data_IF_933493288689
#
_entry.id   IF_933493288689
#
_cell.length_a   1.000
_cell.length_b   1.000
_cell.length_c   1.000
_cell.angle_alpha   90.00
_cell.angle_beta   90.00
_cell.angle_gamma   90.00
#
_symmetry.space_group_name_H-M   'P 1'
#
loop_
_entity.id
_entity.type
_entity.pdbx_description
1 polymer ?
#
# COMPACT_ATOMS: atom_id res chain seq x y z
N UNK A 1 5.08 21.18 2.19
CA UNK A 1 5.32 20.18 3.33
C UNK A 1 3.45 19.73 3.84
N UNK A 2 3.08 21.07 3.75
CA UNK A 2 1.55 20.86 4.54
C UNK A 2 0.53 20.19 3.25
N UNK A 3 0.77 20.35 1.92
CA UNK A 3 -0.22 19.64 0.94
C UNK A 3 0.34 17.85 0.71
N UNK A 4 1.81 17.68 0.94
CA UNK A 4 2.44 16.57 1.37
C UNK A 4 1.68 15.43 2.10
N UNK A 5 1.81 16.06 3.66
CA UNK A 5 0.97 16.00 4.96
C UNK A 5 -0.68 15.28 4.49
N UNK A 6 -1.08 16.41 3.78
CA UNK A 6 -2.81 16.74 3.06
C UNK A 6 -3.20 14.84 2.17
N UNK A 7 -2.11 14.99 1.29
CA UNK A 7 -2.22 14.04 0.60
C UNK A 7 -1.81 12.44 0.91
N UNK A 8 -1.06 12.31 1.85
CA UNK A 8 -0.85 11.15 2.59
C UNK A 8 -2.25 10.95 3.50
N UNK A 9 -2.32 11.43 4.43
CA UNK A 9 -4.00 11.91 4.98
C UNK A 9 -5.05 11.15 4.06
N UNK A 10 -5.23 11.59 3.21
CA UNK A 10 -6.28 11.04 1.76
C UNK A 10 -5.54 9.89 1.28
N UNK A 11 -4.78 9.38 1.38
CA UNK A 11 -4.60 8.41 1.02
C UNK A 11 -4.48 7.39 1.82
N UNK A 12 -4.18 7.80 3.12
CA UNK A 12 -4.74 6.13 4.30
C UNK A 12 -5.97 6.83 4.57
N UNK A 13 -6.96 7.49 4.53
CA UNK A 13 -8.59 7.17 4.80
C UNK A 13 -9.13 6.45 3.27
N UNK A 14 -9.02 6.58 2.44
CA UNK A 14 -9.21 6.22 0.89
C UNK A 14 -8.80 4.82 1.00
N UNK A 15 -7.50 4.64 1.24
CA UNK A 15 -6.86 3.58 1.18
C UNK A 15 -7.71 2.68 2.18
N UNK A 16 -8.23 2.58 3.20
CA UNK A 16 -8.85 1.95 4.51
C UNK A 16 -10.49 2.01 4.03
N UNK A 17 -10.82 2.86 3.26
CA UNK A 17 -12.35 2.93 2.90
C UNK A 17 -12.96 2.05 2.00
N UNK A 18 -12.01 1.34 0.78
CA UNK A 18 -11.73 0.88 -0.30
C UNK A 18 -11.41 -0.30 -0.28
N UNK A 19 -11.36 -1.50 -1.47
CA UNK A 19 -11.06 -2.78 -1.37
C UNK A 19 -9.87 -3.00 -2.23
N UNK A 20 -8.97 -3.62 -1.56
CA UNK A 20 -7.17 -3.37 -1.81
C UNK A 20 -6.85 -2.23 -1.95
N UNK A 21 -7.10 -1.72 -0.64
CA UNK A 21 -6.68 -0.48 -1.00
C UNK A 21 -6.41 0.53 -2.15
N UNK A 22 -7.34 0.23 -2.85
CA UNK A 22 -7.32 1.00 -4.59
C UNK A 22 -7.52 2.51 -4.62
N UNK A 23 -8.01 2.76 -3.46
CA UNK A 23 -8.59 4.26 -3.45
C UNK A 23 -7.57 5.03 -3.09
N UNK A 24 -6.26 4.45 -1.77
CA UNK A 24 -5.52 5.82 -1.53
C UNK A 24 -4.62 6.39 -2.83
N UNK A 25 -3.85 5.45 -3.98
CA UNK A 25 -3.23 6.03 -4.77
C UNK A 25 -4.05 6.95 -5.51
N UNK A 26 -5.56 7.24 -6.49
CA UNK A 26 -6.54 7.81 -6.83
C UNK A 26 -6.74 9.43 -6.07
N UNK A 27 -6.56 9.28 -4.62
CA UNK A 27 -6.77 9.69 -3.54
C UNK A 27 -5.57 11.37 -3.88
N UNK A 28 -4.46 10.24 -3.25
CA UNK A 28 -2.92 10.94 -3.13
C UNK A 28 -2.81 11.80 -4.51
N UNK A 29 -3.12 11.25 -5.74
CA UNK A 29 -2.79 12.30 -6.98
C UNK A 29 -4.01 12.99 -7.05
N UNK A 30 -4.82 12.92 -7.06
CA UNK A 30 -6.66 14.16 -6.59
C UNK A 30 -5.91 14.90 -5.56
N UNK A 31 -5.37 14.85 -4.89
CA UNK A 31 -4.94 16.12 -3.72
C UNK A 31 -3.73 17.18 -3.97
N UNK A 32 -2.78 15.65 -4.68
CA UNK A 32 -1.61 17.01 -5.19
C UNK A 32 -2.18 17.41 -6.70
N UNK A 33 -2.49 16.81 -7.37
CA UNK A 33 -3.32 17.58 -8.55
C UNK A 33 -3.67 19.14 -8.47
N UNK A 34 -4.94 18.93 -7.21
CA UNK A 34 -5.58 20.09 -6.38
C UNK A 34 -4.66 21.49 -5.93
N UNK A 35 -3.18 20.57 -5.69
CA UNK A 35 -2.41 21.96 -5.04
C UNK A 35 -1.21 22.59 -6.51
N UNK A 36 -1.87 22.19 -7.32
CA UNK A 36 -1.08 22.51 -8.65
C UNK A 36 -0.09 21.44 -9.01
N UNK A 37 0.21 20.33 -8.62
CA UNK A 37 1.42 19.62 -9.14
C UNK A 37 1.06 18.69 -10.46
N UNK A 38 1.97 18.71 -11.27
CA UNK A 38 1.18 17.81 -12.45
C UNK A 38 0.93 16.25 -12.24
N UNK A 39 -0.17 15.85 -13.29
CA UNK A 39 -0.64 14.40 -12.41
C UNK A 39 0.74 13.40 -13.13
N UNK A 40 1.41 13.46 -13.66
CA UNK A 40 2.88 12.73 -14.20
C UNK A 40 3.69 12.82 -12.96
N UNK A 41 3.84 13.88 -11.77
CA UNK A 41 4.13 13.73 -10.92
C UNK A 41 4.09 12.90 -9.89
N UNK A 42 2.45 14.08 -9.85
CA UNK A 42 1.85 13.09 -8.58
C UNK A 42 1.49 11.75 -8.38
N UNK A 43 1.30 11.00 -10.38
CA UNK A 43 1.83 9.70 -10.10
C UNK A 43 3.17 9.22 -9.87
N UNK A 44 4.23 9.72 -10.23
CA UNK A 44 5.34 9.38 -10.18
C UNK A 44 5.44 9.29 -8.45
N UNK A 45 5.37 10.46 -7.59
CA UNK A 45 5.24 10.29 -5.96
C UNK A 45 4.53 9.03 -5.35
N UNK A 46 3.28 9.05 -6.15
CA UNK A 46 2.31 7.48 -5.77
C UNK A 46 3.10 5.89 -5.95
N UNK A 47 4.03 5.97 -7.18
CA UNK A 47 4.32 5.00 -7.67
C UNK A 47 5.67 4.69 -7.00
N UNK A 48 6.05 5.64 -6.51
CA UNK A 48 7.77 5.42 -5.78
C UNK A 48 7.24 5.09 -4.13
N UNK A 49 5.88 5.98 -3.62
CA UNK A 49 5.50 5.27 -2.04
C UNK A 49 5.03 3.66 -2.44
N UNK A 50 4.37 2.95 -3.41
CA UNK A 50 3.86 2.20 -3.46
C UNK A 50 5.52 0.68 -3.67
N UNK A 51 6.55 1.23 -4.60
CA UNK A 51 7.69 0.50 -4.40
C UNK A 51 8.16 0.31 -2.95
N UNK A 52 7.97 2.02 -2.41
CA UNK A 52 9.20 1.22 -1.24
C UNK A 52 8.20 0.71 -0.10
N UNK A 53 6.82 0.67 -0.24
CA UNK A 53 6.07 -0.40 0.61
C UNK A 53 6.01 -1.73 0.16
N UNK A 54 6.29 -1.47 -1.08
CA UNK A 54 6.47 -3.35 -1.29
C UNK A 54 7.61 -3.43 -1.00
N UNK A 55 8.94 -3.10 -0.93
CA UNK A 55 10.27 -3.30 -0.72
C UNK A 55 10.19 -3.77 0.99
N UNK A 56 9.44 -2.46 1.23
CA UNK A 56 9.29 -3.25 3.31
C UNK A 56 8.63 -4.84 3.24
N UNK A 57 7.76 -4.96 2.59
CA UNK A 57 6.85 -6.11 2.46
C UNK A 57 7.60 -7.13 1.59
N UNK A 58 8.54 -7.07 1.10
CA UNK A 58 9.83 -8.33 0.97
C UNK A 58 10.66 -8.16 1.70
N UNK A 59 11.27 -7.45 2.28
CA UNK A 59 12.36 -7.50 3.28
C UNK A 59 11.50 -8.12 4.38
N UNK A 60 10.15 -7.58 5.13
CA UNK A 60 9.35 -7.90 6.36
C UNK A 60 9.26 -9.24 6.03
N UNK A 61 9.21 -10.31 4.83
CA UNK A 61 8.84 -11.53 4.40
C UNK A 61 9.92 -12.28 4.79
N UNK A 62 11.42 -11.70 4.23
CA UNK A 62 12.52 -12.26 4.32
C UNK A 62 13.04 -12.47 5.98
N UNK A 63 12.57 -11.33 6.53
CA UNK A 63 12.86 -11.31 8.54
C UNK A 63 11.75 -12.31 8.60
N UNK A 64 10.52 -12.64 8.36
CA UNK A 64 9.57 -13.55 9.04
C UNK A 64 9.98 -15.13 8.77
N UNK A 65 10.40 -15.51 7.19
CA UNK A 65 11.52 -16.48 6.66
C UNK A 65 12.32 -17.21 7.91
N UNK A 66 12.92 -16.12 8.77
CA UNK A 66 14.33 -16.21 9.48
C UNK A 66 13.50 -16.57 10.76
N UNK A 67 12.84 -15.82 11.38
CA UNK A 67 12.27 -15.68 12.82
C UNK A 67 11.18 -16.50 12.93
N UNK A 68 10.11 -17.17 12.21
CA UNK A 68 9.14 -17.91 12.42
C UNK A 68 9.59 -19.69 12.67
N UNK A 69 9.58 -20.16 13.40
CA UNK A 69 10.16 -21.86 13.64
C UNK A 69 9.24 -22.44 12.14
N UNK A 70 9.88 -22.89 11.22
CA UNK A 70 9.04 -23.87 10.37
C UNK A 70 7.75 -24.68 10.20
N UNK A 71 7.78 -25.52 11.83
CA UNK A 71 6.74 -26.12 12.13
C UNK A 71 5.42 -25.61 12.26
N UNK A 72 5.82 -23.87 13.03
CA UNK A 72 4.84 -23.46 13.86
C UNK A 72 3.61 -23.14 13.30
N UNK A 73 3.23 -23.67 11.68
CA UNK A 73 1.86 -23.65 10.94
C UNK A 73 1.85 -24.89 9.83
N UNK A 74 2.27 -25.98 10.35
CA UNK A 74 2.68 -27.26 9.66
C UNK A 74 3.59 -27.40 8.18
N UNK A 75 3.56 -28.77 7.77
CA UNK A 75 4.42 -28.57 6.47
C UNK A 75 3.71 -27.42 5.63
N UNK A 76 2.78 -27.46 5.54
CA UNK A 76 2.04 -26.64 4.22
C UNK A 76 2.56 -24.83 4.04
N UNK A 77 3.20 -24.56 5.39
CA UNK A 77 3.19 -23.12 5.91
C UNK A 77 4.50 -22.24 4.60
N UNK A 78 5.40 -23.35 4.33
CA UNK A 78 6.49 -23.02 4.32
C UNK A 78 6.32 -22.33 2.19
N UNK A 79 5.49 -23.61 1.57
CA UNK A 79 5.16 -23.41 0.30
C UNK A 79 4.27 -22.19 0.39
N UNK A 80 3.16 -22.10 0.78
CA UNK A 80 1.90 -21.80 0.62
C UNK A 80 3.46 -19.57 1.14
N UNK A 81 4.07 -19.74 2.29
CA UNK A 81 4.36 -18.25 2.22
C UNK A 81 5.67 -18.04 0.87
N UNK A 82 6.29 -19.22 0.50
CA UNK A 82 6.96 -18.50 -0.42
C UNK A 82 6.01 -18.61 -2.00
N UNK A 83 4.99 -19.04 -2.18
CA UNK A 83 4.17 -18.08 -3.14
C UNK A 83 3.97 -16.94 -2.98
N UNK A 84 3.30 -16.35 -1.96
CA UNK A 84 3.01 -15.18 -1.45
C UNK A 84 4.30 -14.07 -2.04
N UNK A 85 5.44 -14.38 -1.29
CA UNK A 85 6.92 -14.08 -1.74
C UNK A 85 6.98 -13.43 -3.12
N UNK A 86 6.80 -14.84 -4.10
CA UNK A 86 7.19 -14.68 -5.21
C UNK A 86 5.99 -14.03 -5.47
N UNK A 87 4.64 -13.78 -5.74
CA UNK A 87 3.76 -12.69 -5.57
C UNK A 87 4.25 -11.28 -5.87
N UNK A 88 4.49 -11.23 -4.62
CA UNK A 88 4.70 -9.73 -4.22
C UNK A 88 6.60 -9.08 -5.14
N UNK A 89 7.21 -10.21 -5.24
CA UNK A 89 8.36 -9.79 -6.15
C UNK A 89 7.44 -9.57 -7.47
N UNK A 90 7.09 -10.14 -7.92
CA UNK A 90 6.71 -10.60 -9.24
C UNK A 90 5.75 -9.14 -9.32
N UNK A 91 5.34 -8.83 -8.57
CA UNK A 91 4.48 -7.32 -8.83
C UNK A 91 5.65 -5.82 -8.57
N UNK A 92 6.38 -6.33 -7.86
CA UNK A 92 7.29 -4.98 -7.58
C UNK A 92 8.14 -5.23 -8.88
N UNK A 93 8.27 -6.18 -9.44
CA UNK A 93 9.25 -6.19 -10.59
C UNK A 93 8.79 -5.82 -11.85
N UNK A 94 7.15 -5.83 -11.77
CA UNK A 94 6.54 -5.11 -12.96
C UNK A 94 6.45 -3.69 -13.00
N UNK A 95 6.13 -3.44 -11.67
CA UNK A 95 6.14 -2.07 -11.54
C UNK A 95 7.33 -1.46 -12.26
N UNK A 96 8.32 -1.64 -11.37
CA UNK A 96 9.49 -1.30 -11.97
C UNK A 96 10.29 -1.71 -13.34
N UNK A 97 9.86 -2.65 -13.84
CA UNK A 97 9.54 -2.48 -15.27
C UNK A 97 8.95 -1.52 -16.36
N UNK A 98 7.81 -1.10 -15.81
CA UNK A 98 6.85 -0.14 -16.72
C UNK A 98 7.44 1.29 -16.12
N UNK A 99 7.67 1.38 -15.25
CA UNK A 99 8.60 2.92 -14.79
C UNK A 99 10.04 2.77 -15.55
N UNK A 100 10.47 1.86 -16.00
CA UNK A 100 11.98 1.76 -16.19
C UNK A 100 11.62 1.79 -18.30
N UNK A 101 10.64 1.20 -18.74
CA UNK A 101 10.15 0.67 -19.93
C UNK A 101 8.49 1.37 -20.11
N UNK A 102 8.77 2.54 -20.41
CA UNK A 102 6.80 3.05 -20.54
C UNK A 102 6.35 2.77 -21.94
N UNK A 103 6.90 1.95 -22.78
CA UNK A 103 6.70 1.73 -24.05
C UNK A 103 6.65 0.38 -24.01
N UNK A 104 6.81 -0.52 -23.12
CA UNK A 104 5.99 -1.74 -22.34
C UNK A 104 4.52 -1.40 -21.61
N UNK A 105 4.62 -0.81 -20.99
CA UNK A 105 3.27 -0.04 -20.24
C UNK A 105 2.38 0.43 -21.12
N UNK A 106 2.41 1.02 -22.35
CA UNK A 106 1.85 1.55 -22.97
C UNK A 106 1.40 0.05 -24.71
N UNK A 107 2.16 -0.44 -24.52
CA UNK A 107 1.74 -1.92 -25.50
C UNK A 107 1.32 -2.98 -24.70
N UNK A 108 0.90 -3.09 -22.78
CA UNK A 108 0.19 -3.54 -22.35
C UNK A 108 -1.20 -3.01 -22.06
N UNK A 109 -0.99 -2.05 -21.54
CA UNK A 109 -2.44 -0.87 -21.28
C UNK A 109 -3.23 -1.24 -23.30
N UNK A 110 -2.65 -0.34 -24.04
CA UNK A 110 -3.14 -1.01 -25.93
C UNK A 110 -3.20 -1.82 -25.65
N UNK A 111 -3.15 -3.10 -25.57
CA UNK A 111 -3.54 -4.59 -25.49
C UNK A 111 -4.46 -4.67 -24.37
N UNK A 112 -4.64 -4.19 -23.23
CA UNK A 112 -5.78 -4.12 -22.44
C UNK A 112 -7.14 -3.91 -22.91
N UNK A 113 -6.82 -2.42 -23.56
CA UNK A 113 -8.13 -1.85 -24.18
C UNK A 113 -8.48 -2.50 -25.42
N UNK A 114 -8.08 -3.12 -26.13
CA UNK A 114 -8.10 -4.02 -27.40
C UNK A 114 -9.39 -4.92 -26.78
N UNK A 115 -9.33 -5.24 -25.75
CA UNK A 115 -10.28 -6.93 -25.11
C UNK A 115 -11.59 -5.99 -24.52
N UNK A 116 -11.36 -4.64 -24.15
CA UNK A 116 -12.68 -3.93 -23.82
C UNK A 116 -13.91 -3.77 -25.17
N UNK A 117 -15.01 -4.36 -24.86
CA UNK A 117 -16.37 -4.72 -26.00
C UNK A 117 -16.67 -3.03 -26.36
N UNK A 118 -16.56 -2.53 -27.39
CA UNK A 118 -16.75 -1.45 -28.12
C UNK A 118 -16.37 -1.44 -29.74
N UNK A 119 -17.39 -1.59 -30.28
CA UNK A 119 -17.44 -1.61 -31.69
C UNK A 119 -17.81 -0.34 -33.13
N UNK A 120 -18.11 0.33 -32.48
CA UNK A 120 -18.32 1.89 -32.78
C UNK A 120 -17.18 2.60 -33.12
N UNK A 121 -17.39 3.42 -34.21
CA UNK A 121 -15.76 4.22 -34.88
C UNK A 121 -15.59 5.27 -33.91
N UNK A 122 -16.66 5.94 -32.99
CA UNK A 122 -16.05 7.25 -32.36
C UNK A 122 -15.97 6.46 -31.02
N UNK A 123 -16.11 5.22 -30.32
CA UNK A 123 -15.61 4.49 -29.52
C UNK A 123 -14.14 4.00 -29.61
N UNK A 124 -13.67 4.34 -31.02
CA UNK A 124 -12.11 3.85 -31.06
C UNK A 124 -11.66 5.00 -31.36
N UNK A 125 -12.42 6.03 -32.03
CA UNK A 125 -11.34 7.09 -31.42
C UNK A 125 -11.35 8.04 -30.29
N UNK A 126 -11.90 8.10 -29.39
CA UNK A 126 -12.15 8.68 -27.88
C UNK A 126 -10.79 7.20 -27.22
N UNK A 127 -10.48 6.26 -27.66
CA UNK A 127 -10.08 5.49 -27.04
C UNK A 127 -8.55 5.60 -27.58
N UNK A 128 -7.84 5.94 -28.66
CA UNK A 128 -6.54 5.87 -29.20
C UNK A 128 -6.48 7.95 -28.81
N UNK A 129 -7.31 8.92 -28.59
CA UNK A 129 -6.42 10.03 -28.06
C UNK A 129 -6.23 9.16 -26.38
N UNK A 130 -7.38 8.61 -25.52
CA UNK A 130 -7.07 8.34 -24.28
C UNK A 130 -5.66 7.65 -24.40
N UNK A 131 -5.23 7.26 -24.98
CA UNK A 131 -4.05 5.93 -24.71
C UNK A 131 -2.69 7.18 -25.46
N UNK A 132 -2.61 7.69 -26.21
CA UNK A 132 -2.14 8.68 -26.58
C UNK A 132 -1.66 9.89 -25.46
N UNK A 133 -2.84 10.18 -25.16
CA UNK A 133 -2.25 11.01 -23.48
C UNK A 133 -1.87 10.77 -22.27
N UNK A 134 -1.89 8.75 -22.20
CA UNK A 134 -2.01 8.18 -20.95
C UNK A 134 -0.25 7.90 -21.51
N UNK A 135 0.00 7.60 -22.70
CA UNK A 135 1.45 7.55 -23.12
C UNK A 135 2.26 8.53 -22.94
N UNK A 136 1.65 9.70 -22.97
CA UNK A 136 2.45 11.06 -22.76
C UNK A 136 2.73 11.72 -21.66
N UNK A 137 2.31 10.94 -20.72
CA UNK A 137 2.22 11.46 -19.12
C UNK A 137 3.03 10.14 -19.01
N UNK A 138 2.98 8.70 -19.36
CA UNK A 138 3.82 7.89 -18.67
C UNK A 138 5.41 8.19 -19.38
N UNK A 139 5.61 8.68 -20.59
CA UNK A 139 7.09 9.23 -20.53
C UNK A 139 7.52 10.56 -20.09
N UNK A 140 6.71 11.53 -19.11
CA UNK A 140 7.11 12.08 -18.29
C UNK A 140 7.06 11.76 -17.14
N UNK A 141 6.44 10.88 -16.60
CA UNK A 141 6.79 9.85 -15.39
C UNK A 141 7.76 9.45 -15.06
N UNK A 142 8.49 8.73 -16.56
CA UNK A 142 10.11 8.26 -17.31
C UNK A 142 10.72 9.36 -16.79
N UNK A 143 10.78 10.15 -17.16
CA UNK A 143 11.55 11.67 -17.33
C UNK A 143 11.53 11.98 -16.37
N UNK A 144 10.75 12.22 -14.97
CA UNK A 144 10.61 12.59 -13.65
C UNK A 144 11.58 11.83 -12.90
N UNK A 145 11.62 10.07 -13.08
CA UNK A 145 11.90 9.14 -12.62
C UNK A 145 13.43 8.92 -12.69
N UNK A 146 13.94 9.04 -13.74
CA UNK A 146 15.16 9.41 -14.21
C UNK A 146 15.98 10.23 -13.85
N UNK A 147 15.15 11.46 -13.54
CA UNK A 147 15.34 12.87 -13.11
C UNK A 147 15.93 12.77 -11.80
N UNK A 148 14.99 12.14 -10.93
CA UNK A 148 15.20 12.01 -9.64
C UNK A 148 16.64 11.22 -9.29
N UNK A 149 16.41 9.99 -9.93
CA UNK A 149 17.65 9.13 -9.65
C UNK A 149 18.62 9.75 -10.36
N UNK A 150 18.89 10.75 -10.89
CA UNK A 150 20.08 11.00 -11.31
C UNK A 150 20.43 12.39 -10.44
N UNK A 151 19.42 13.26 -10.11
CA UNK A 151 20.01 14.12 -9.43
C UNK A 151 19.23 14.11 -7.14
N UNK A 152 18.44 13.14 -7.09
CA UNK A 152 18.21 13.22 -5.86
C UNK A 152 18.04 11.92 -5.31
N UNK A 153 19.12 10.97 -5.69
CA UNK A 153 19.51 9.55 -5.04
C UNK A 153 18.98 9.12 -3.43
N UNK A 154 19.81 10.35 -2.98
CA UNK A 154 19.60 10.65 -1.53
C UNK A 154 18.33 10.71 -0.86
N UNK A 155 16.96 11.47 -1.77
CA UNK A 155 15.55 11.70 -1.84
C UNK A 155 14.70 10.24 -1.72
N UNK A 156 15.38 9.43 -2.59
CA UNK A 156 14.55 8.27 -2.93
C UNK A 156 15.10 7.12 -1.96
N UNK A 157 16.06 7.00 -1.45
CA UNK A 157 16.95 6.43 0.00
C UNK A 157 16.35 6.80 1.07
N UNK A 158 16.34 7.97 1.40
CA UNK A 158 15.20 8.25 2.59
C UNK A 158 13.85 8.01 2.62
N UNK A 159 13.44 8.43 1.42
CA UNK A 159 12.05 8.00 1.41
C UNK A 159 11.70 6.48 1.35
N UNK A 160 12.54 5.40 1.16
CA UNK A 160 12.89 4.12 1.44
C UNK A 160 12.60 3.38 2.78
N UNK A 161 14.29 4.21 3.54
CA UNK A 161 14.20 3.92 4.85
C UNK A 161 13.07 4.57 5.49
N UNK A 162 12.29 5.66 5.52
CA UNK A 162 11.36 6.57 6.43
C UNK A 162 10.04 5.22 6.19
N UNK A 163 9.80 5.14 4.74
CA UNK A 163 8.88 3.92 5.00
C UNK A 163 8.85 2.78 5.17
N UNK A 164 10.56 2.26 5.94
CA UNK A 164 10.74 1.21 6.28
C UNK A 164 10.38 1.22 7.91
N UNK A 165 10.68 2.25 8.36
CA UNK A 165 10.74 2.59 10.10
C UNK A 165 9.35 3.17 10.31
N UNK A 166 8.47 3.59 9.26
CA UNK A 166 7.01 4.14 9.17
C UNK A 166 6.15 2.48 9.38
N UNK A 167 6.39 1.71 8.64
CA UNK A 167 5.66 0.14 8.86
C UNK A 167 5.77 -0.81 9.82
N UNK A 168 7.62 -0.38 9.95
CA UNK A 168 8.07 -1.32 10.97
C UNK A 168 7.48 -0.76 12.28
N UNK A 169 7.18 0.29 12.96
CA UNK A 169 6.54 1.01 13.49
C UNK A 169 4.76 0.71 13.93
N UNK A 170 4.45 0.08 12.89
CA UNK A 170 3.24 -0.79 13.02
C UNK A 170 3.31 -2.36 13.17
N UNK A 171 4.22 -2.82 13.45
CA UNK A 171 4.68 -3.87 13.80
C UNK A 171 4.81 -3.68 15.32
N UNK A 172 5.78 -2.90 15.79
CA UNK A 172 5.98 -2.56 17.39
C UNK A 172 4.69 -1.78 17.66
N UNK A 173 4.09 -1.06 17.45
CA UNK A 173 2.55 -0.69 17.96
C UNK A 173 1.39 -2.17 18.53
N UNK A 174 1.64 -2.81 17.62
CA UNK A 174 1.08 -4.45 17.72
C UNK A 174 1.92 -5.07 19.19
N UNK A 175 2.85 -5.14 19.23
CA UNK A 175 3.97 -5.63 20.32
C UNK A 175 3.41 -5.29 21.44
N UNK A 176 3.57 -3.70 21.55
CA UNK A 176 3.47 -2.77 22.38
C UNK A 176 1.87 -2.99 23.46
N UNK A 177 0.97 -2.87 22.17
CA UNK A 177 -0.60 -3.61 22.86
C UNK A 177 -0.79 -4.67 23.74
N UNK A 178 0.31 -6.04 22.86
CA UNK A 178 0.27 -7.40 23.63
C UNK A 178 1.10 -7.15 24.66
N UNK A 179 1.91 -6.21 25.60
CA UNK A 179 2.78 -5.99 26.10
C UNK A 179 1.94 -5.32 27.45
N UNK A 180 1.36 -4.33 26.87
CA UNK A 180 0.50 -3.08 27.63
C UNK A 180 -1.03 -4.28 28.14
N UNK A 181 -0.94 -5.32 27.59
CA UNK A 181 -1.91 -6.57 27.87
C UNK A 181 -1.54 -7.65 29.21
N UNK A 182 0.37 -7.47 29.57
CA UNK A 182 0.50 -8.20 30.41
C UNK A 182 0.90 -9.17 29.71
N UNK A 183 0.79 -9.69 28.24
CA UNK A 183 1.30 -10.65 27.76
C UNK A 183 2.26 -10.93 27.45
N UNK A 184 3.55 -12.09 27.78
CA UNK A 184 4.57 -12.32 27.84
C UNK A 184 4.99 -12.79 26.27
N UNK A 185 5.16 -12.07 25.11
CA UNK A 185 5.21 -12.81 24.03
C UNK A 185 6.54 -12.71 22.87
N UNK A 186 7.45 -13.47 22.76
CA UNK A 186 9.29 -13.65 22.33
C UNK A 186 8.81 -12.62 20.80
N UNK A 187 9.51 -11.33 21.37
CA UNK A 187 9.78 -10.43 19.91
C UNK A 187 9.53 -11.23 18.72
N UNK A 188 10.43 -11.46 18.11
CA UNK A 188 11.10 -12.20 16.87
C UNK A 188 9.73 -12.99 16.35
N UNK A 189 8.92 -14.09 16.74
CA UNK A 189 7.89 -14.97 16.41
C UNK A 189 6.75 -13.90 16.05
N UNK A 190 6.63 -12.53 17.16
CA UNK A 190 5.46 -11.68 16.95
C UNK A 190 5.66 -10.87 16.14
N UNK A 191 6.89 -10.46 15.45
CA UNK A 191 6.99 -9.58 14.41
C UNK A 191 6.64 -10.47 12.91
N UNK A 192 7.33 -11.92 12.95
CA UNK A 192 7.14 -12.59 12.27
C UNK A 192 5.83 -12.45 11.66
N UNK A 193 4.90 -12.86 13.06
CA UNK A 193 3.50 -12.91 12.82
C UNK A 193 2.68 -11.73 12.41
N UNK A 194 3.44 -10.79 12.53
CA UNK A 194 2.97 -9.58 12.55
C UNK A 194 2.88 -9.18 10.68
N UNK A 195 4.19 -9.95 10.40
CA UNK A 195 4.33 -9.94 8.59
C UNK A 195 3.60 -10.56 8.17
N UNK A 196 3.00 -11.00 8.66
CA UNK A 196 1.74 -11.99 7.81
C UNK A 196 0.48 -11.52 7.97
N UNK A 197 0.16 -11.10 9.15
CA UNK A 197 -0.87 -10.18 9.62
C UNK A 197 -1.53 -9.47 8.40
N UNK A 198 -0.28 -8.41 7.91
CA UNK A 198 -0.06 -7.29 7.40
C UNK A 198 -0.17 -7.39 6.11
N UNK A 199 0.10 -8.37 5.44
CA UNK A 199 0.52 -8.11 4.39
C UNK A 199 -1.41 -9.43 3.57
N UNK A 200 -1.47 -10.01 4.52
CA UNK A 200 -3.14 -10.70 4.60
C UNK A 200 -4.22 -9.14 4.18
N UNK A 201 -3.64 -8.63 5.40
CA UNK A 201 -4.90 -7.15 5.25
C UNK A 201 -4.12 -6.10 4.22
N UNK A 202 -2.74 -6.23 3.70
CA UNK A 202 -2.53 -5.15 2.66
C UNK A 202 -3.32 -5.55 1.21
N UNK A 203 -3.78 -7.13 0.85
CA UNK A 203 -4.34 -7.61 -0.14
C UNK A 203 -5.27 -7.97 0.50
N UNK A 204 -5.97 -7.42 1.36
CA UNK A 204 -7.71 -7.45 1.25
C UNK A 204 -8.68 -7.28 0.21
N UNK A 205 -9.75 -8.19 -0.23
CA UNK A 205 -10.38 -7.50 -1.20
C UNK A 205 -11.97 -6.86 -0.29
N UNK A 206 -11.67 -6.52 1.17
CA UNK A 206 -13.04 -6.00 1.91
C UNK A 206 -12.06 -4.11 2.34
N UNK A 207 -13.60 -3.32 1.63
CA UNK A 207 -13.20 -1.98 2.64
C UNK A 207 -12.05 -2.21 4.13
N UNK A 208 -11.54 -1.50 4.34
CA UNK A 208 -10.69 -1.41 5.62
C UNK A 208 -10.00 -3.12 5.90
N UNK A 209 -9.93 -3.98 5.48
CA UNK A 209 -9.79 -5.49 5.67
C UNK A 209 -10.83 -5.93 6.63
N UNK A 210 -11.83 -5.11 7.12
CA UNK A 210 -12.80 -5.58 7.62
C UNK A 210 -13.17 -7.36 8.05
N UNK A 211 -13.14 -7.96 9.06
CA UNK A 211 -13.20 -9.36 8.87
C UNK A 211 -11.81 -10.29 8.88
N UNK A 212 -11.83 -10.37 7.74
CA UNK A 212 -9.90 -10.66 7.53
C UNK A 212 -8.93 -10.29 8.65
N UNK A 213 -8.91 -8.83 8.54
CA UNK A 213 -7.44 -8.08 9.61
C UNK A 213 -8.00 -9.00 10.86
N UNK A 214 -9.28 -9.07 11.64
CA UNK A 214 -9.97 -9.48 12.92
C UNK A 214 -9.91 -11.07 13.22
N UNK A 215 -10.39 -11.77 12.02
CA UNK A 215 -9.75 -13.09 11.70
C UNK A 215 -8.59 -13.71 11.66
N UNK A 216 -7.82 -12.71 11.21
CA UNK A 216 -6.12 -13.24 11.40
C UNK A 216 -5.48 -12.74 12.60
N UNK A 217 -5.98 -11.40 12.55
CA UNK A 217 -5.31 -11.29 14.13
C UNK A 217 -5.27 -12.42 15.59
N UNK A 218 -7.05 -13.15 15.54
CA UNK A 218 -7.46 -13.91 16.47
C UNK A 218 -6.47 -14.82 16.19
N UNK A 219 -6.70 -15.03 14.96
CA UNK A 219 -5.80 -16.95 14.68
C UNK A 219 -4.53 -16.78 14.69
N UNK A 220 -3.46 -15.40 13.96
CA UNK A 220 -2.38 -15.53 14.50
C UNK A 220 -1.57 -15.44 15.80
N UNK A 221 -2.51 -14.33 16.08
CA UNK A 221 -2.19 -13.81 17.92
C UNK A 221 -2.57 -15.02 19.17
N UNK A 222 -3.67 -15.73 18.36
CA UNK A 222 -3.83 -17.53 19.32
C UNK A 222 -2.55 -18.46 19.54
N UNK A 223 -1.34 -18.23 19.03
CA UNK A 223 0.02 -19.05 19.30
C UNK A 223 0.37 -18.16 20.33
N UNK A 224 0.19 -17.15 20.43
CA UNK A 224 0.98 -16.50 21.72
C UNK A 224 0.22 -15.96 22.83
N UNK A 225 -1.09 -15.86 22.51
CA UNK A 225 -1.93 -15.34 23.76
C UNK A 225 -2.97 -15.95 23.82
N UNK A 226 -3.50 -16.36 25.48
CA UNK A 226 -4.73 -16.87 25.60
C UNK A 226 -6.57 -16.49 24.96
N UNK A 227 -7.16 -17.27 24.41
CA UNK A 227 -8.42 -16.92 23.61
C UNK A 227 -9.17 -15.53 24.34
N UNK A 228 -8.93 -15.89 25.91
CA UNK A 228 -10.00 -14.64 26.34
C UNK A 228 -9.48 -12.95 26.04
N UNK A 229 -8.05 -12.93 25.54
CA UNK A 229 -7.71 -11.67 25.29
C UNK A 229 -7.77 -11.50 23.75
N UNK A 230 -7.55 -12.23 23.00
CA UNK A 230 -7.37 -11.85 21.59
C UNK A 230 -8.05 -11.32 20.49
N UNK A 231 -9.87 -11.37 21.09
CA UNK A 231 -10.55 -9.86 20.73
C UNK A 231 -10.29 -8.64 20.94
N UNK A 232 -9.99 -8.58 22.24
CA UNK A 232 -9.46 -7.22 23.27
C UNK A 232 -8.32 -6.70 22.52
N UNK A 233 -7.07 -7.51 22.26
CA UNK A 233 -6.01 -7.26 21.52
C UNK A 233 -6.29 -6.96 19.98
N UNK A 234 -7.22 -7.62 19.69
CA UNK A 234 -7.35 -7.28 17.71
C UNK A 234 -7.96 -6.08 17.71
N UNK A 235 -9.08 -5.52 18.53
CA UNK A 235 -9.71 -4.80 18.83
C UNK A 235 -8.42 -3.14 19.03
N UNK A 236 -8.06 -3.90 19.78
CA UNK A 236 -6.82 -2.39 20.25
C UNK A 236 -5.64 -2.39 19.12
N UNK A 237 -5.64 -3.47 19.21
CA UNK A 237 -4.22 -3.33 17.63
C UNK A 237 -5.27 -2.28 16.39
N UNK A 238 -6.36 -2.88 15.99
CA UNK A 238 -7.12 -1.86 14.95
C UNK A 238 -6.98 -0.24 15.29
N UNK A 239 -7.35 -0.04 16.26
CA UNK A 239 -7.70 1.38 16.74
C UNK A 239 -6.25 2.28 16.40
N UNK A 240 -5.27 1.77 16.99
CA UNK A 240 -4.08 1.93 17.46
C UNK A 240 -3.52 2.41 15.71
N UNK A 241 -3.77 1.20 14.95
CA UNK A 241 -3.08 1.06 13.63
C UNK A 241 -3.73 1.53 12.29
N UNK A 242 -4.71 1.63 12.61
CA UNK A 242 -5.67 1.61 11.13
C UNK A 242 -6.77 2.70 11.56
N UNK A 243 -7.73 2.91 12.36
CA UNK A 243 -9.13 3.42 13.04
C UNK A 243 -8.08 5.36 12.96
N UNK A 244 -7.01 5.40 14.36
CA UNK A 244 -7.03 6.38 14.21
C UNK A 244 -6.41 6.96 13.02
N UNK A 245 -5.75 6.48 12.14
CA UNK A 245 -5.17 7.41 11.12
C UNK A 245 -6.31 7.27 9.86
N UNK A 246 -7.54 6.66 9.71
CA UNK A 246 -8.63 7.13 8.95
C UNK A 246 -9.43 7.98 9.70
N UNK A 247 -9.50 8.19 10.69
CA UNK A 247 -10.30 9.35 11.39
C UNK A 247 -9.52 10.83 11.08
N UNK A 248 -8.00 10.98 11.46
CA UNK A 248 -7.36 12.22 10.91
C UNK A 248 -7.36 12.13 9.33
N UNK A 249 -7.44 10.94 8.54
CA UNK A 249 -7.64 11.23 6.98
C UNK A 249 -8.67 11.89 6.57
N UNK A 250 -9.84 11.37 6.96
CA UNK A 250 -11.16 12.02 7.02
C UNK A 250 -11.43 13.71 7.01
N UNK A 251 -11.14 13.98 8.68
CA UNK A 251 -11.13 15.14 9.01
C UNK A 251 -10.63 15.73 7.98
N UNK A 252 -9.51 15.32 7.66
CA UNK A 252 -8.42 16.41 6.23
C UNK A 252 -9.03 16.49 4.58
N UNK A 253 -9.70 15.18 4.46
CA UNK A 253 -10.37 14.84 2.85
C UNK A 253 -12.03 15.89 3.40
N UNK A 254 -12.25 15.74 4.18
CA UNK A 254 -13.77 16.61 4.39
C UNK A 254 -13.40 18.25 4.30
N UNK A 255 -12.15 18.59 5.31
CA UNK A 255 -11.78 20.13 5.41
C UNK A 255 -11.82 20.16 3.81
N UNK A 256 -10.67 19.44 2.55
CA UNK A 256 -10.70 19.84 1.46
C UNK A 256 -12.07 19.82 0.56
N UNK A 257 -12.88 19.25 0.47
CA UNK A 257 -14.10 19.33 0.05
C UNK A 257 -14.33 20.42 0.52
N UNK A 258 -14.81 20.89 1.42
CA UNK A 258 -15.44 22.54 2.12
C UNK A 258 -14.85 23.29 1.46
N UNK A 259 -13.51 23.69 1.46
CA UNK A 259 -13.02 24.73 1.03
C UNK A 259 -13.41 24.69 -0.41
N UNK A 260 -13.44 23.47 -1.05
CA UNK A 260 -14.33 23.42 -2.41
C UNK A 260 -14.86 23.75 -3.07
N UNK A 261 -16.45 23.60 -1.82
CA UNK A 261 -17.70 24.21 -2.14
C UNK A 261 -17.56 25.67 -1.55
N UNK A 262 -16.50 26.75 -1.25
CA UNK A 262 -16.22 27.95 -1.14
C UNK A 262 -16.33 29.03 -2.28
N UNK A 263 -15.38 28.16 -2.82
CA UNK A 263 -15.05 28.67 -4.22
C UNK A 263 -15.71 28.69 -5.66
N UNK A 264 -16.97 27.97 -5.58
CA UNK A 264 -17.68 28.13 -6.63
C UNK A 264 -18.85 29.10 -6.32
#
# INVERSE_FOLDING_TARGET
IWDCMRSNWANMFMGAATPFQTGGAPAQIYVLWRCGVPVADSLLISTVNLVATLTFFLLSSLLALFWLPADLFGENFAPIFRVGFSVVTAIVSILLLFLSFPTVAHKALSALFRVLPGKSQSSRDKRTRILDRVHSELLRVRQGFRSILRHNKTGIFLTIIATQVLFFNKYLMGYVVARAMGQEVPFEIFIGLQVIQLLLIYFAPTPGASGIAELSSVWLMGKLMPESTLLIYALLWRLTSTILGAIFGSVVLLYEFRDQSKDK
#
